data_IF_950277204455
#
_entry.id   IF_950277204455
#
_cell.length_a   1.000
_cell.length_b   1.000
_cell.length_c   1.000
_cell.angle_alpha   90.00
_cell.angle_beta   90.00
_cell.angle_gamma   90.00
#
_symmetry.space_group_name_H-M   'P 1'
#
loop_
_entity.id
_entity.type
_entity.pdbx_description
1 polymer ?
#
# COMPACT_ATOMS: atom_id res chain seq x y z
N UNK A 1 20.14 31.32 -7.97
CA UNK A 1 19.39 29.90 -8.11
C UNK A 1 19.57 28.92 -7.20
N UNK A 2 18.76 29.23 -6.11
CA UNK A 2 18.35 28.60 -4.63
C UNK A 2 19.00 27.50 -4.87
N UNK A 3 19.73 26.05 -4.66
CA UNK A 3 19.98 24.83 -4.36
C UNK A 3 19.26 24.40 -2.93
N UNK A 4 17.76 23.99 -3.38
CA UNK A 4 17.08 23.16 -2.08
C UNK A 4 17.82 22.16 -1.74
N UNK A 5 18.59 21.67 -0.90
CA UNK A 5 19.32 20.42 -0.57
C UNK A 5 18.04 19.72 1.05
N UNK A 6 17.20 18.81 0.65
CA UNK A 6 16.74 18.21 0.90
C UNK A 6 17.59 17.35 2.13
N UNK A 7 17.46 16.87 3.78
CA UNK A 7 18.39 16.44 4.36
C UNK A 7 17.26 15.08 4.67
N UNK A 8 17.37 13.97 4.62
CA UNK A 8 16.37 12.79 4.64
C UNK A 8 16.72 12.51 5.91
N UNK A 9 16.06 12.62 7.29
CA UNK A 9 16.56 12.31 8.63
C UNK A 9 16.70 10.70 8.16
N UNK A 10 17.94 10.42 9.03
CA UNK A 10 18.41 9.71 9.21
C UNK A 10 17.34 8.03 9.77
N UNK A 11 17.35 7.23 8.79
CA UNK A 11 16.73 6.05 9.42
C UNK A 11 17.15 4.73 11.07
N UNK A 12 16.36 5.77 11.49
CA UNK A 12 16.68 4.78 13.02
C UNK A 12 16.18 3.37 12.95
N UNK A 13 17.23 2.76 13.03
CA UNK A 13 17.39 1.28 13.07
C UNK A 13 15.99 0.94 13.55
N UNK A 14 14.75 0.65 13.02
CA UNK A 14 13.64 -0.26 13.30
C UNK A 14 14.06 -2.07 13.45
N UNK A 15 14.32 -2.42 14.82
CA UNK A 15 14.61 -3.58 14.93
C UNK A 15 13.43 -4.22 13.94
N UNK A 16 13.61 -5.12 12.95
CA UNK A 16 12.14 -5.70 12.04
C UNK A 16 11.35 -6.50 12.30
N UNK A 17 10.16 -6.15 13.48
CA UNK A 17 8.79 -7.22 13.13
C UNK A 17 8.95 -7.31 12.13
N UNK A 18 8.01 -8.57 12.35
CA UNK A 18 7.04 -9.34 11.02
C UNK A 18 6.48 -8.29 10.25
N UNK A 19 6.14 -8.45 8.71
CA UNK A 19 5.22 -7.70 7.90
C UNK A 19 3.84 -7.56 9.16
N UNK A 20 3.08 -6.60 9.43
CA UNK A 20 1.36 -7.28 9.88
C UNK A 20 0.64 -7.75 8.72
N UNK A 21 -0.22 -8.52 9.01
CA UNK A 21 -0.79 -9.14 8.05
C UNK A 21 -2.95 -9.16 9.15
N UNK A 22 -3.47 -8.56 7.97
CA UNK A 22 -4.80 -8.99 8.47
C UNK A 22 -5.91 -9.82 7.26
N UNK A 23 -6.93 -10.40 7.31
CA UNK A 23 -7.68 -10.70 6.39
C UNK A 23 -9.09 -10.15 6.08
N UNK A 24 -9.62 -9.23 5.65
CA UNK A 24 -10.53 -8.61 5.44
C UNK A 24 -11.68 -9.62 4.64
N UNK A 25 -12.96 -9.71 5.36
CA UNK A 25 -14.19 -10.66 4.60
C UNK A 25 -15.41 -9.83 4.39
N UNK A 26 -15.39 -8.99 3.56
CA UNK A 26 -16.54 -8.44 2.73
C UNK A 26 -17.67 -9.49 2.75
N UNK A 27 -19.18 -8.61 3.09
CA UNK A 27 -20.27 -9.73 2.90
C UNK A 27 -21.04 -9.73 1.67
N UNK A 28 -19.85 -9.22 0.88
CA UNK A 28 -20.58 -9.55 -0.62
C UNK A 28 -18.94 -9.40 -1.32
N UNK A 29 -19.16 -10.44 -2.60
CA UNK A 29 -17.82 -10.10 -3.84
C UNK A 29 -17.43 -8.70 -3.68
N UNK A 30 -16.24 -8.06 -3.76
CA UNK A 30 -15.35 -6.59 -4.29
C UNK A 30 -14.94 -6.83 -5.06
N UNK A 31 -14.98 -6.27 -6.68
CA UNK A 31 -14.22 -5.73 -7.26
C UNK A 31 -13.37 -4.97 -7.15
N UNK A 32 -12.21 -5.84 -6.83
CA UNK A 32 -10.74 -5.20 -6.00
C UNK A 32 -10.45 -3.98 -6.69
N UNK A 33 -9.81 -4.37 -8.19
CA UNK A 33 -9.00 -3.44 -9.24
C UNK A 33 -10.49 -2.13 -9.49
N UNK A 34 -11.24 -2.40 -9.52
CA UNK A 34 -12.67 -1.51 -9.62
C UNK A 34 -12.74 -0.50 -8.53
N UNK A 35 -12.47 -1.05 -7.27
CA UNK A 35 -12.82 -0.56 -6.22
C UNK A 35 -11.72 0.32 -5.80
N UNK A 36 -10.48 0.08 -6.15
CA UNK A 36 -9.17 0.66 -5.63
C UNK A 36 -8.20 1.53 -6.43
N UNK A 37 -9.01 1.10 -8.18
CA UNK A 37 -8.36 2.43 -9.26
C UNK A 37 -8.97 3.17 -9.17
N UNK A 38 -9.82 3.66 -8.98
CA UNK A 38 -10.12 5.16 -8.68
C UNK A 38 -9.42 5.89 -7.37
N UNK A 39 -8.70 4.99 -6.85
CA UNK A 39 -7.64 6.00 -5.50
C UNK A 39 -6.19 6.28 -6.38
N UNK A 40 -6.13 5.69 -7.45
CA UNK A 40 -4.70 6.02 -7.93
C UNK A 40 -4.65 6.85 -9.32
N UNK A 41 -3.63 7.91 -8.73
CA UNK A 41 -3.16 9.53 -9.40
C UNK A 41 -3.33 9.44 -10.98
N UNK A 42 -2.58 8.07 -11.37
CA UNK A 42 -2.31 7.55 -13.08
C UNK A 42 -0.94 6.97 -12.85
N UNK A 43 -0.45 6.58 -14.42
CA UNK A 43 0.30 5.02 -14.28
C UNK A 43 1.86 5.27 -13.64
N UNK A 44 2.14 6.86 -13.15
CA UNK A 44 2.98 6.97 -12.79
C UNK A 44 3.11 7.58 -11.40
N UNK A 45 2.04 6.92 -10.47
CA UNK A 45 1.38 7.00 -8.91
C UNK A 45 2.85 6.21 -8.42
N UNK A 46 4.23 6.78 -7.83
CA UNK A 46 4.37 6.08 -6.57
C UNK A 46 3.97 5.65 -5.74
N UNK A 47 2.50 6.54 -5.71
CA UNK A 47 2.15 5.88 -4.33
C UNK A 47 0.96 4.66 -4.63
N UNK A 48 1.10 4.11 -5.33
CA UNK A 48 -0.03 3.18 -6.05
C UNK A 48 0.61 2.04 -7.12
N UNK A 49 0.85 1.11 -7.25
CA UNK A 49 1.65 0.29 -8.18
C UNK A 49 0.76 -1.13 -7.97
N UNK A 50 0.51 -1.54 -9.44
CA UNK A 50 -0.30 -3.09 -9.66
C UNK A 50 0.55 -4.36 -10.20
N UNK A 51 0.11 -5.09 -10.28
CA UNK A 51 0.85 -6.36 -9.86
C UNK A 51 -0.16 -7.34 -10.69
N UNK A 52 0.61 -8.43 -11.03
CA UNK A 52 -0.25 -9.96 -11.16
C UNK A 52 -0.68 -10.30 -9.64
N UNK A 53 -0.09 -10.19 -8.58
CA UNK A 53 -0.63 -10.50 -7.94
C UNK A 53 -1.42 -9.54 -6.51
N UNK A 54 -1.76 -8.65 -7.08
CA UNK A 54 -2.58 -6.92 -6.61
C UNK A 54 -2.28 -5.76 -6.51
N UNK A 55 -2.17 -5.45 -5.25
CA UNK A 55 -1.71 -3.35 -5.56
C UNK A 55 -1.23 -3.24 -4.44
N UNK A 56 0.49 -3.02 -4.64
CA UNK A 56 1.20 -2.02 -3.39
C UNK A 56 0.16 -0.90 -3.34
N UNK A 57 0.13 -0.08 -1.98
CA UNK A 57 0.06 1.09 -1.46
C UNK A 57 0.80 1.82 -0.56
N UNK A 58 1.23 2.82 -0.45
CA UNK A 58 2.12 3.53 0.52
C UNK A 58 1.31 4.62 0.96
N UNK A 59 1.03 5.28 2.37
CA UNK A 59 1.10 6.01 3.61
C UNK A 59 1.94 6.78 4.05
N UNK A 60 1.39 7.83 4.89
CA UNK A 60 2.08 8.35 6.07
C UNK A 60 0.89 8.27 7.23
N UNK A 61 1.50 7.21 8.18
CA UNK A 61 0.87 7.59 9.72
C UNK A 61 1.40 7.63 10.48
N UNK A 62 1.13 8.19 12.03
CA UNK A 62 1.64 8.89 13.03
C UNK A 62 2.90 7.97 13.53
N UNK A 63 3.14 6.49 13.64
CA UNK A 63 4.24 5.90 13.32
C UNK A 63 5.07 5.64 12.21
N UNK A 64 4.82 6.53 11.49
CA UNK A 64 5.94 6.51 10.11
C UNK A 64 5.03 5.97 9.04
N UNK A 65 5.95 6.29 7.69
CA UNK A 65 5.81 5.56 7.00
C UNK A 65 5.19 3.98 6.48
N UNK A 66 4.20 3.90 5.93
CA UNK A 66 3.91 1.97 6.09
C UNK A 66 3.27 2.03 3.94
N UNK A 67 3.89 0.48 4.01
CA UNK A 67 3.37 -0.10 2.45
C UNK A 67 2.67 -1.26 2.86
N UNK A 68 1.54 -1.39 2.63
CA UNK A 68 0.45 -2.31 2.49
C UNK A 68 0.25 -2.94 1.26
N UNK A 69 0.44 -4.53 0.87
CA UNK A 69 0.13 -5.24 0.13
C UNK A 69 -1.22 -5.80 0.07
N UNK A 70 -2.31 -5.38 -0.76
CA UNK A 70 -3.28 -5.98 -1.02
C UNK A 70 -3.23 -6.65 -1.59
N UNK A 71 -3.83 -8.33 -1.35
CA UNK A 71 -3.77 -9.15 -2.75
C UNK A 71 -5.42 -9.05 -3.51
N UNK A 72 -5.24 -10.13 -4.33
CA UNK A 72 -6.58 -10.33 -4.99
C UNK A 72 -7.14 -11.01 -4.46
N UNK A 73 -8.27 -11.15 -4.06
CA UNK A 73 -9.67 -12.11 -3.52
C UNK A 73 -9.07 -13.30 -3.68
N UNK A 74 -9.37 -14.19 -2.53
CA UNK A 74 -9.25 -15.42 -2.69
C UNK A 74 -10.98 -16.41 -3.70
N UNK A 75 -10.96 -17.41 -3.46
CA UNK A 75 -12.47 -18.15 -3.90
C UNK A 75 -13.60 -17.77 -3.04
N UNK A 76 -13.59 -17.59 -1.79
CA UNK A 76 -13.67 -16.87 -0.99
C UNK A 76 -14.50 -15.83 -0.54
N UNK A 77 -14.16 -15.25 -1.43
CA UNK A 77 -14.27 -13.81 -1.50
C UNK A 77 -13.25 -12.91 -0.27
N UNK A 78 -12.39 -13.44 0.62
CA UNK A 78 -11.45 -12.70 1.45
C UNK A 78 -10.50 -12.23 0.62
N UNK A 79 -10.30 -11.06 1.04
CA UNK A 79 -8.66 -9.99 0.97
C UNK A 79 -8.11 -9.78 2.00
N UNK A 80 -6.46 -10.53 1.88
CA UNK A 80 -5.46 -10.09 2.07
C UNK A 80 -4.55 -8.54 2.06
#
# INVERSE_FOLDING_TARGET
>A
MCRMTAVLPAASGSHALPDAETVYRPAVAIDVPATLGLLGRGPYDPTTQWDLGGVWRTWRTPHGPATLRIHRPARDGSIR
#
